data_IF_287373415141
#
_entry.id   IF_287373415141
#
_cell.length_a   1.000
_cell.length_b   1.000
_cell.length_c   1.000
_cell.angle_alpha   90.00
_cell.angle_beta   90.00
_cell.angle_gamma   90.00
#
_symmetry.space_group_name_H-M   'P 1'
#
loop_
_entity.id
_entity.type
_entity.pdbx_description
1 polymer ?
#
# COMPACT_ATOMS: atom_id res chain seq x y z
N UNK A 1 -4.03 -12.02 57.42
CA UNK A 1 -2.89 -11.07 56.99
C UNK A 1 -3.77 -11.45 55.32
N UNK A 2 -3.95 -10.99 54.61
CA UNK A 2 -4.32 -11.08 53.17
C UNK A 2 -3.96 -10.40 52.38
N UNK A 3 -3.00 -11.04 51.32
CA UNK A 3 -2.41 -10.19 50.36
C UNK A 3 -3.20 -9.95 48.85
N UNK A 4 -3.86 -8.81 48.73
CA UNK A 4 -4.22 -8.37 47.51
C UNK A 4 -3.32 -8.67 46.34
N UNK A 5 -3.78 -9.19 45.63
CA UNK A 5 -2.96 -9.34 44.45
C UNK A 5 -3.54 -8.29 43.52
N UNK A 6 -2.96 -7.51 43.18
CA UNK A 6 -3.23 -6.41 42.35
C UNK A 6 -2.80 -6.73 40.73
N UNK A 7 -3.98 -6.83 39.68
CA UNK A 7 -4.34 -7.49 38.65
C UNK A 7 -3.72 -5.81 37.89
N UNK A 8 -3.01 -5.67 37.28
CA UNK A 8 -2.41 -4.95 36.25
C UNK A 8 -3.44 -4.57 35.17
N UNK A 9 -4.20 -3.78 35.01
CA UNK A 9 -5.05 -3.57 33.73
C UNK A 9 -4.17 -3.48 32.21
N UNK A 10 -4.65 -4.29 31.79
CA UNK A 10 -4.19 -4.32 30.45
C UNK A 10 -4.67 -3.21 29.74
N UNK A 11 -4.31 -2.28 29.15
CA UNK A 11 -4.42 -1.16 28.43
C UNK A 11 -4.27 -1.66 27.28
N UNK A 12 -5.14 -1.29 25.84
CA UNK A 12 -5.34 -1.77 24.53
C UNK A 12 -4.78 -0.16 23.75
N UNK A 13 -3.58 -0.43 23.67
CA UNK A 13 -2.69 0.80 23.23
C UNK A 13 -1.46 -0.11 22.96
N UNK A 14 -1.07 -0.61 21.59
CA UNK A 14 -0.20 -1.01 21.14
C UNK A 14 1.25 -0.59 21.93
N UNK A 15 1.73 -1.47 22.60
CA UNK A 15 3.42 -1.40 23.44
C UNK A 15 4.27 -0.49 22.54
N UNK A 16 4.38 0.78 22.74
CA UNK A 16 5.32 1.73 22.80
C UNK A 16 6.52 1.68 23.38
N UNK A 17 7.81 1.16 22.69
CA UNK A 17 8.79 1.07 23.32
C UNK A 17 9.77 2.25 23.43
N UNK A 18 10.30 2.63 24.00
CA UNK A 18 11.22 3.61 24.41
C UNK A 18 12.80 3.30 23.88
N UNK A 19 13.17 4.13 23.51
CA UNK A 19 15.13 3.79 23.51
C UNK A 19 15.74 3.66 24.69
N UNK A 20 16.39 3.04 25.00
CA UNK A 20 16.88 2.21 26.49
C UNK A 20 16.34 1.37 27.36
N UNK A 21 15.48 0.89 26.22
CA UNK A 21 14.58 -0.34 26.68
C UNK A 21 14.60 -1.84 26.27
N UNK A 22 15.16 -2.56 26.83
CA UNK A 22 15.21 -3.71 26.77
C UNK A 22 14.03 -4.73 26.03
N UNK A 23 13.15 -4.58 24.93
CA UNK A 23 12.04 -5.21 24.80
C UNK A 23 12.40 -6.38 24.33
N UNK A 24 13.51 -7.16 24.55
CA UNK A 24 13.69 -8.48 23.93
C UNK A 24 13.63 -8.72 22.27
N UNK A 25 13.87 -9.88 21.92
CA UNK A 25 13.88 -10.30 20.95
C UNK A 25 13.23 -10.05 19.53
N UNK A 26 13.38 -9.33 18.55
CA UNK A 26 12.19 -9.19 17.96
C UNK A 26 12.33 -8.07 16.73
N UNK A 27 11.38 -7.24 15.99
CA UNK A 27 11.57 -6.42 15.11
C UNK A 27 11.08 -5.10 15.45
N UNK A 28 11.53 -4.31 15.72
CA UNK A 28 10.73 -2.82 16.52
C UNK A 28 10.52 -1.68 14.76
N UNK A 29 9.98 -1.23 14.92
CA UNK A 29 9.63 -0.46 13.58
C UNK A 29 9.57 1.21 14.07
N UNK A 30 10.70 2.50 13.61
CA UNK A 30 10.53 3.17 14.52
C UNK A 30 9.08 4.45 14.10
N UNK A 31 8.28 4.98 15.02
CA UNK A 31 6.88 5.68 14.94
C UNK A 31 6.74 6.74 13.93
N UNK A 32 8.05 7.51 13.81
CA UNK A 32 8.24 8.73 13.46
C UNK A 32 8.43 8.49 11.32
N UNK A 33 9.60 7.36 11.34
CA UNK A 33 10.17 7.42 9.88
C UNK A 33 9.50 5.96 9.53
N UNK A 34 9.81 5.17 10.18
CA UNK A 34 9.13 3.56 9.64
C UNK A 34 10.47 2.71 9.84
N UNK A 35 11.56 3.09 9.99
CA UNK A 35 12.70 2.38 9.86
C UNK A 35 13.10 1.52 10.58
N UNK A 36 13.44 0.15 10.38
CA UNK A 36 12.82 -1.09 10.70
C UNK A 36 14.38 -1.72 11.90
N UNK A 37 14.70 -2.16 13.11
CA UNK A 37 15.72 -2.39 13.84
C UNK A 37 15.14 -4.05 14.50
N UNK A 38 16.34 -4.59 14.09
CA UNK A 38 16.40 -5.95 14.71
C UNK A 38 16.69 -5.86 16.33
N UNK A 39 16.36 -7.02 17.17
CA UNK A 39 17.17 -6.95 18.49
C UNK A 39 17.25 -8.21 18.88
N UNK A 40 18.19 -8.44 19.79
CA UNK A 40 18.38 -10.24 20.19
C UNK A 40 17.94 -9.67 21.87
N UNK A 41 17.60 -11.09 22.41
CA UNK A 41 16.91 -10.96 23.48
C UNK A 41 17.69 -9.91 25.11
N UNK A 42 18.88 -9.75 24.47
CA UNK A 42 19.54 -8.32 25.35
C UNK A 42 19.56 -7.15 24.86
N UNK A 43 19.23 -6.99 23.90
CA UNK A 43 19.81 -5.99 23.69
C UNK A 43 19.14 -4.64 23.90
N UNK A 44 18.99 -3.44 23.96
CA UNK A 44 18.68 -2.29 23.97
C UNK A 44 18.19 -1.22 22.81
N UNK A 45 17.15 -0.78 22.62
CA UNK A 45 16.46 -0.54 21.72
C UNK A 45 17.32 0.95 21.28
N UNK A 46 18.26 1.09 20.52
CA UNK A 46 18.97 1.96 19.73
C UNK A 46 17.88 3.54 19.95
N UNK A 47 18.42 4.59 19.31
CA UNK A 47 17.48 5.87 18.95
C UNK A 47 17.69 5.57 17.56
N UNK A 48 16.67 6.08 16.80
CA UNK A 48 16.71 5.55 15.57
C UNK A 48 17.69 6.36 14.45
N UNK A 49 18.28 5.87 13.93
CA UNK A 49 19.18 6.00 12.97
C UNK A 49 19.17 6.92 12.13
N UNK A 50 18.19 6.45 11.36
CA UNK A 50 17.67 7.59 10.19
C UNK A 50 16.99 8.95 10.82
N UNK A 51 16.29 8.90 12.06
CA UNK A 51 15.40 10.09 12.23
C UNK A 51 15.90 10.53 13.67
N UNK A 52 16.74 10.24 14.76
CA UNK A 52 16.83 10.24 16.15
C UNK A 52 15.94 10.20 17.03
N UNK A 53 14.76 9.64 16.29
CA UNK A 53 13.54 8.99 17.30
C UNK A 53 13.57 8.34 18.14
N UNK A 54 12.87 8.23 20.10
CA UNK A 54 12.77 7.41 20.50
C UNK A 54 11.75 6.52 20.96
N UNK A 55 11.13 6.67 20.08
CA UNK A 55 10.01 5.89 20.31
C UNK A 55 9.88 4.88 19.01
N UNK A 56 9.23 3.65 19.49
CA UNK A 56 8.69 2.17 18.28
C UNK A 56 7.77 1.21 18.72
N UNK A 57 7.28 0.59 17.56
CA UNK A 57 6.31 -0.44 17.80
C UNK A 57 6.64 -1.55 17.47
N UNK A 58 6.68 -2.42 18.52
CA UNK A 58 7.02 -3.95 17.96
C UNK A 58 5.43 -4.36 16.95
N UNK A 59 5.84 -4.79 16.00
CA UNK A 59 5.03 -5.76 14.98
C UNK A 59 4.50 -6.97 15.60
N UNK A 60 3.66 -7.09 16.04
CA UNK A 60 3.06 -8.71 16.08
C UNK A 60 2.39 -9.42 14.79
N UNK A 61 3.37 -10.46 14.54
CA UNK A 61 2.62 -10.96 13.03
C UNK A 61 1.23 -11.81 13.09
N UNK A 62 0.63 -11.12 14.24
CA UNK A 62 -0.68 -11.06 14.32
C UNK A 62 -1.59 -9.86 14.11
N UNK A 63 -0.69 -8.31 14.54
CA UNK A 63 -1.35 -6.99 14.42
C UNK A 63 -1.80 -6.86 13.10
N UNK A 64 -1.94 -7.62 11.79
CA UNK A 64 -1.98 -6.78 11.12
C UNK A 64 -3.77 -7.05 10.93
N UNK A 65 -4.80 -7.41 11.49
CA UNK A 65 -5.88 -7.70 11.48
C UNK A 65 -6.59 -6.62 12.53
N UNK A 66 -5.93 -5.56 12.96
CA UNK A 66 -6.42 -4.71 13.50
C UNK A 66 -6.09 -2.95 13.65
N UNK A 67 -6.27 -2.23 12.48
CA UNK A 67 -6.17 -1.21 12.35
C UNK A 67 -7.94 -0.31 12.64
N UNK A 68 -8.46 -0.08 13.63
CA UNK A 68 -9.62 0.49 13.83
C UNK A 68 -8.88 1.51 14.30
N UNK A 69 -8.80 2.18 13.30
CA UNK A 69 -8.49 3.90 14.06
C UNK A 69 -9.61 5.01 13.55
N UNK A 70 -10.07 5.54 13.87
CA UNK A 70 -10.96 6.99 13.28
C UNK A 70 -10.57 6.97 11.78
N UNK A 71 -11.22 7.42 10.90
CA UNK A 71 -11.10 7.38 9.72
C UNK A 71 -10.11 8.81 9.65
N UNK A 72 -8.96 8.78 9.75
CA UNK A 72 -8.31 10.00 9.75
C UNK A 72 -8.92 10.77 8.32
N UNK A 73 -9.52 11.41 8.14
CA UNK A 73 -9.60 12.31 6.99
C UNK A 73 -8.53 13.48 6.59
N UNK A 74 -7.19 12.46 6.08
CA UNK A 74 -6.32 12.30 5.85
C UNK A 74 -6.58 13.23 4.26
N UNK A 75 -6.35 14.57 4.35
CA UNK A 75 -6.69 15.65 3.01
C UNK A 75 -5.43 14.79 2.26
N UNK A 76 -6.14 14.30 1.23
CA UNK A 76 -5.25 14.05 0.33
C UNK A 76 -4.24 15.20 -0.48
N UNK A 77 -3.37 15.74 -0.08
CA UNK A 77 -1.99 15.68 -0.90
C UNK A 77 -2.20 15.60 -1.89
N UNK A 78 -2.82 15.55 -3.11
CA UNK A 78 -2.71 15.81 -4.61
C UNK A 78 -1.36 15.95 -4.37
N UNK A 79 -0.11 15.19 -4.51
CA UNK A 79 1.26 15.59 -5.46
C UNK A 79 0.62 15.89 -6.47
N UNK A 80 0.65 16.78 -7.01
CA UNK A 80 0.61 17.23 -8.34
C UNK A 80 1.99 17.28 -9.25
N UNK A 81 2.22 15.60 -9.44
CA UNK A 81 2.45 15.19 -10.84
C UNK A 81 2.47 16.06 -12.01
N UNK A 82 2.67 16.40 -13.14
CA UNK A 82 1.93 16.61 -14.01
C UNK A 82 2.05 15.53 -14.60
N UNK A 83 1.07 14.92 -15.39
CA UNK A 83 0.58 13.27 -15.57
C UNK A 83 1.88 13.33 -16.73
N UNK A 84 2.39 12.25 -16.97
CA UNK A 84 3.53 11.72 -18.02
C UNK A 84 2.77 12.67 -19.68
N UNK A 85 3.93 12.61 -20.53
CA UNK A 85 3.01 13.48 -21.58
C UNK A 85 2.73 12.56 -22.72
N UNK A 86 3.21 11.41 -22.53
CA UNK A 86 2.59 10.06 -23.47
C UNK A 86 1.28 9.69 -23.08
N UNK A 87 0.66 10.25 -21.86
CA UNK A 87 -0.72 10.24 -21.67
C UNK A 87 -1.60 10.53 -22.50
N UNK A 88 -1.51 11.36 -23.25
CA UNK A 88 -2.08 11.99 -24.53
C UNK A 88 -1.95 10.96 -25.45
N UNK A 89 -0.76 10.58 -25.79
CA UNK A 89 -0.93 9.66 -26.80
C UNK A 89 -1.35 8.43 -26.80
N UNK A 90 -1.05 8.18 -25.26
CA UNK A 90 -1.67 6.57 -24.92
C UNK A 90 -3.55 7.06 -25.15
N UNK A 91 -3.97 8.30 -24.86
CA UNK A 91 -5.75 8.45 -24.58
C UNK A 91 -6.38 8.67 -25.95
N UNK A 92 -5.40 8.91 -26.79
CA UNK A 92 -5.66 9.52 -28.62
C UNK A 92 -5.74 7.70 -29.41
N UNK A 93 -5.10 6.90 -28.62
CA UNK A 93 -5.15 5.98 -29.14
C UNK A 93 -6.37 4.39 -28.75
N UNK A 94 -6.89 5.38 -27.52
CA UNK A 94 -8.31 4.41 -27.20
C UNK A 94 -9.35 4.36 -28.18
N UNK A 95 -9.91 3.43 -28.64
CA UNK A 95 -10.98 2.64 -29.69
C UNK A 95 -12.39 2.33 -28.66
N UNK A 96 -12.37 1.89 -27.73
CA UNK A 96 -12.92 1.36 -26.84
C UNK A 96 -13.68 2.69 -25.69
N UNK A 97 -14.95 3.16 -25.65
CA UNK A 97 -15.30 4.06 -24.53
C UNK A 97 -15.21 2.91 -23.45
N UNK A 98 -14.78 4.34 -22.25
CA UNK A 98 -14.61 3.49 -20.97
C UNK A 98 -13.31 4.08 -20.06
N UNK A 99 -13.35 3.08 -18.76
CA UNK A 99 -12.42 3.18 -18.48
C UNK A 99 -11.29 2.43 -19.29
N UNK A 100 -9.86 3.17 -18.86
CA UNK A 100 -8.70 2.25 -19.21
C UNK A 100 -7.35 2.43 -18.59
N UNK A 101 -6.67 0.90 -18.00
CA UNK A 101 -5.94 1.38 -17.45
C UNK A 101 -4.79 1.42 -18.30
N UNK A 102 -3.57 2.58 -18.70
CA UNK A 102 -2.43 2.79 -19.23
C UNK A 102 -1.15 2.83 -18.83
N UNK A 103 -0.13 2.00 -19.55
CA UNK A 103 1.32 2.11 -18.88
C UNK A 103 1.98 2.04 -19.90
N UNK A 104 3.35 2.49 -19.55
CA UNK A 104 4.77 2.36 -20.83
C UNK A 104 6.10 1.61 -19.82
N UNK A 105 6.17 0.59 -21.26
CA UNK A 105 7.39 0.18 -20.89
C UNK A 105 8.27 0.19 -22.22
N UNK A 106 9.27 1.05 -21.86
CA UNK A 106 10.27 1.65 -22.53
C UNK A 106 9.41 2.87 -23.68
N UNK A 107 9.56 2.20 -24.75
CA UNK A 107 8.63 3.04 -26.16
C UNK A 107 8.09 2.98 -26.69
N UNK A 108 6.83 1.33 -25.64
CA UNK A 108 5.61 0.90 -25.88
C UNK A 108 4.56 1.09 -24.59
N UNK A 109 3.40 1.25 -25.67
CA UNK A 109 2.17 2.30 -24.37
C UNK A 109 1.46 0.90 -24.78
N UNK A 110 1.18 0.20 -23.50
CA UNK A 110 0.57 -1.12 -23.11
C UNK A 110 -1.18 -0.04 -22.74
N UNK A 111 -2.60 -0.51 -22.79
CA UNK A 111 -3.53 -0.05 -22.27
C UNK A 111 -4.47 -1.18 -22.52
N UNK A 112 -4.89 -1.62 -21.40
CA UNK A 112 -6.15 -2.07 -20.77
C UNK A 112 -7.49 -1.67 -20.45
N UNK A 113 -8.63 -2.10 -21.21
CA UNK A 113 -9.59 -1.76 -21.07
C UNK A 113 -10.64 -2.43 -19.88
N UNK A 114 -11.00 -1.20 -18.74
CA UNK A 114 -11.64 -2.18 -17.90
C UNK A 114 -13.54 -2.18 -18.22
N UNK A 115 -13.67 -3.28 -19.13
CA UNK A 115 -15.16 -3.05 -19.37
C UNK A 115 -15.68 -4.53 -19.07
N UNK A 116 -14.31 -5.20 -17.99
CA UNK A 116 -15.11 -6.94 -17.20
C UNK A 116 -15.15 -6.04 -15.91
N UNK A 117 -16.70 -6.36 -15.42
CA UNK A 117 -16.62 -6.14 -13.91
C UNK A 117 -15.40 -6.41 -13.20
N UNK A 118 -14.90 -7.51 -12.94
CA UNK A 118 -13.65 -7.74 -12.56
C UNK A 118 -12.50 -7.84 -13.26
N UNK A 119 -11.32 -7.20 -12.91
CA UNK A 119 -9.96 -7.38 -14.15
C UNK A 119 -8.90 -7.46 -12.81
N UNK A 120 -8.30 -8.73 -13.07
CA UNK A 120 -7.42 -9.03 -11.95
C UNK A 120 -5.83 -8.61 -12.64
N UNK A 121 -4.89 -8.55 -11.90
CA UNK A 121 -3.68 -7.90 -11.61
C UNK A 121 -2.61 -8.62 -11.32
N UNK A 122 -1.56 -9.25 -12.04
CA UNK A 122 -0.78 -9.89 -10.88
C UNK A 122 0.38 -10.53 -12.01
N UNK A 123 1.38 -11.11 -11.80
CA UNK A 123 2.71 -12.08 -12.21
C UNK A 123 2.04 -13.06 -12.91
N UNK A 124 0.59 -13.58 -12.86
CA UNK A 124 0.48 -14.65 -13.12
C UNK A 124 -0.09 -14.44 -14.48
N UNK A 125 0.20 -15.70 -15.47
CA UNK A 125 -0.08 -15.32 -17.42
C UNK A 125 -2.06 -15.74 -17.43
N UNK A 126 -2.59 -16.12 -16.19
CA UNK A 126 -4.33 -16.13 -15.87
C UNK A 126 -4.77 -14.76 -15.55
N UNK A 127 -3.98 -13.52 -15.04
CA UNK A 127 -4.17 -12.56 -15.01
C UNK A 127 -4.84 -11.74 -15.86
N UNK A 128 -6.04 -10.68 -16.24
CA UNK A 128 -6.29 -10.23 -17.25
C UNK A 128 -5.39 -8.75 -17.64
N UNK A 129 -4.21 -8.43 -16.55
CA UNK A 129 -3.07 -7.59 -16.84
C UNK A 129 -2.41 -7.81 -16.21
N UNK A 130 -1.31 -8.90 -17.08
CA UNK A 130 -0.33 -9.56 -17.00
C UNK A 130 1.09 -8.94 -16.86
N UNK A 131 1.68 -8.24 -15.09
CA UNK A 131 2.87 -7.48 -15.04
C UNK A 131 3.98 -8.84 -14.71
N UNK A 132 4.78 -9.31 -15.39
CA UNK A 132 5.93 -10.27 -15.16
C UNK A 132 7.47 -10.02 -14.68
N UNK A 133 6.86 -9.64 -13.43
CA UNK A 133 8.02 -9.10 -12.62
C UNK A 133 8.02 -9.86 -11.16
N UNK A 134 9.34 -10.21 -10.85
CA UNK A 134 9.10 -10.28 -9.19
C UNK A 134 8.93 -9.61 -8.10
N UNK A 135 8.74 -8.68 -8.36
CA UNK A 135 7.90 -7.54 -7.70
C UNK A 135 6.36 -7.16 -7.44
N UNK A 136 5.70 -8.11 -8.31
CA UNK A 136 4.61 -8.25 -8.23
C UNK A 136 4.32 -9.52 -7.90
N UNK A 137 3.28 -9.35 -7.13
CA UNK A 137 2.50 -10.74 -6.86
C UNK A 137 1.96 -11.44 -7.74
N UNK A 138 1.87 -13.08 -7.38
CA UNK A 138 0.80 -13.31 -8.77
C UNK A 138 -0.58 -13.06 -8.66
N UNK A 139 -0.82 -12.71 -7.67
CA UNK A 139 -2.28 -12.01 -7.62
C UNK A 139 -2.28 -11.08 -6.69
N UNK A 140 -1.88 -9.59 -7.32
CA UNK A 140 -1.71 -8.60 -6.47
C UNK A 140 -2.86 -7.82 -6.24
N UNK A 141 -3.60 -6.99 -7.42
CA UNK A 141 -4.95 -6.41 -7.01
C UNK A 141 -5.79 -6.62 -7.93
N UNK A 142 -6.90 -6.25 -7.94
CA UNK A 142 -7.98 -6.68 -8.24
C UNK A 142 -9.03 -5.10 -8.77
N UNK A 143 -9.56 -4.67 -9.97
CA UNK A 143 -9.66 -3.28 -10.18
C UNK A 143 -11.34 -3.69 -10.19
N UNK A 144 -12.25 -3.64 -9.78
CA UNK A 144 -13.70 -3.69 -10.04
C UNK A 144 -14.23 -1.76 -10.65
N UNK A 145 -14.76 -2.21 -12.05
CA UNK A 145 -14.96 -1.30 -13.11
C UNK A 145 -16.86 -2.18 -13.57
N UNK A 146 -17.46 -1.56 -12.75
CA UNK A 146 -19.08 -1.38 -13.22
C UNK A 146 -19.26 -0.41 -14.32
N UNK A 147 -20.45 -0.76 -14.78
CA UNK A 147 -20.87 0.20 -15.93
C UNK A 147 -21.42 1.65 -14.90
N UNK A 148 -21.19 2.40 -15.28
CA UNK A 148 -21.41 3.95 -14.38
C UNK A 148 -20.96 4.09 -13.42
N UNK A 149 -20.11 3.61 -12.67
CA UNK A 149 -19.43 3.53 -11.66
C UNK A 149 -17.95 4.19 -11.77
N UNK A 150 -17.15 4.78 -11.37
CA UNK A 150 -16.32 4.82 -10.98
C UNK A 150 -15.11 4.19 -10.76
N UNK A 151 -13.91 3.29 -10.98
CA UNK A 151 -13.72 2.13 -11.26
C UNK A 151 -12.74 1.82 -9.42
N UNK A 152 -12.73 0.92 -9.06
CA UNK A 152 -12.14 0.75 -7.42
C UNK A 152 -11.01 -0.31 -7.84
N UNK A 153 -10.01 -0.13 -7.10
CA UNK A 153 -9.20 -1.43 -6.92
C UNK A 153 -8.19 -1.70 -5.75
N UNK A 154 -8.84 -2.84 -5.46
CA UNK A 154 -8.36 -3.33 -4.22
C UNK A 154 -6.92 -4.35 -4.01
N UNK A 155 -6.25 -4.29 -3.25
CA UNK A 155 -5.26 -5.21 -2.94
C UNK A 155 -5.53 -6.53 -2.72
N UNK A 156 -5.30 -7.23 -3.56
CA UNK A 156 -5.40 -8.61 -3.06
C UNK A 156 -4.74 -9.33 -2.56
N UNK A 157 -4.06 -8.96 -1.40
CA UNK A 157 -3.20 -9.51 -0.31
C UNK A 157 -1.75 -9.69 -1.07
N UNK A 158 -1.19 -8.47 -1.41
CA UNK A 158 0.49 -8.76 -2.39
C UNK A 158 1.17 -8.54 -1.37
N UNK A 159 2.77 -8.80 -1.44
CA UNK A 159 3.24 -8.71 -0.58
C UNK A 159 3.89 -7.10 -0.86
N UNK A 160 4.44 -6.63 -1.85
CA UNK A 160 4.68 -5.19 -1.74
C UNK A 160 3.56 -3.89 -1.67
N UNK A 161 2.36 -4.43 -1.72
CA UNK A 161 1.17 -3.56 -1.64
C UNK A 161 0.86 -2.74 -2.84
N UNK A 162 -0.38 -1.84 -2.91
CA UNK A 162 -0.71 -1.35 -3.99
C UNK A 162 -0.71 0.23 -3.63
N UNK A 163 -0.32 1.49 -4.57
CA UNK A 163 0.19 2.52 -4.12
C UNK A 163 -1.02 2.86 -5.23
N UNK A 164 -1.72 4.20 -4.69
CA UNK A 164 -2.39 5.45 -5.59
C UNK A 164 -1.78 6.56 -4.95
N UNK A 165 -1.02 7.15 -6.06
CA UNK A 165 -0.72 8.55 -6.12
C UNK A 165 0.12 8.78 -5.40
N UNK A 166 0.54 7.56 -4.95
CA UNK A 166 1.54 7.31 -3.78
C UNK A 166 1.65 7.04 -2.83
N UNK A 167 0.49 6.80 -2.10
CA UNK A 167 -0.37 6.04 -0.82
C UNK A 167 -0.42 4.90 -1.09
N UNK A 168 -0.17 4.14 -0.10
CA UNK A 168 -0.74 2.55 0.18
C UNK A 168 -1.98 2.28 0.30
N UNK A 169 -3.11 1.46 -0.45
CA UNK A 169 -4.21 1.53 -0.01
C UNK A 169 -4.56 0.43 -0.12
N UNK A 170 -5.35 -0.20 0.50
CA UNK A 170 -6.19 -1.55 0.77
C UNK A 170 -7.17 -1.41 -0.25
N UNK A 171 -7.79 -0.46 -0.90
CA UNK A 171 -8.61 -0.15 -1.31
C UNK A 171 -8.74 1.36 -1.45
N UNK A 172 -8.89 1.59 -3.20
CA UNK A 172 -9.46 2.71 -3.51
C UNK A 172 -10.61 3.46 -4.45
N UNK A 173 -11.03 4.20 -4.69
CA UNK A 173 -11.88 4.99 -6.09
C UNK A 173 -10.66 5.11 -6.69
N UNK A 174 -10.73 4.84 -7.95
CA UNK A 174 -10.10 5.99 -9.09
C UNK A 174 -10.41 6.78 -10.08
N UNK A 175 -9.67 7.55 -10.01
CA UNK A 175 -10.49 8.79 -10.57
C UNK A 175 -9.40 9.22 -12.16
N UNK A 176 -9.94 9.41 -13.07
CA UNK A 176 -8.66 9.20 -14.27
C UNK A 176 -7.91 10.24 -14.16
N UNK A 177 -6.40 10.33 -14.50
CA UNK A 177 -5.04 10.62 -14.03
C UNK A 177 -4.51 9.82 -12.88
N UNK A 178 -5.32 9.76 -12.15
CA UNK A 178 -5.01 8.18 -10.86
C UNK A 178 -3.54 7.61 -11.31
N UNK A 179 -2.47 7.82 -10.71
CA UNK A 179 -1.46 6.70 -10.61
C UNK A 179 -1.46 5.89 -10.11
N UNK A 180 -1.62 4.17 -10.05
CA UNK A 180 -1.14 3.17 -9.65
C UNK A 180 -0.08 2.39 -9.81
N UNK A 181 0.38 2.20 -9.10
CA UNK A 181 1.84 1.77 -8.53
C UNK A 181 1.72 0.40 -8.20
N UNK A 182 2.51 -0.80 -8.94
CA UNK A 182 2.57 -2.41 -8.61
C UNK A 182 3.81 -2.53 -9.19
N UNK A 183 4.37 -3.13 -8.17
CA UNK A 183 5.47 -3.20 -7.75
C UNK A 183 6.69 -2.35 -8.50
N UNK A 184 7.46 -2.35 -9.47
CA UNK A 184 7.44 -1.34 -10.44
C UNK A 184 7.54 -0.68 -11.43
N UNK A 185 5.88 -1.15 -11.68
CA UNK A 185 5.17 -0.83 -12.65
C UNK A 185 4.35 0.18 -12.59
N UNK A 186 3.99 1.41 -13.59
CA UNK A 186 3.14 2.99 -13.29
C UNK A 186 1.97 2.24 -14.54
N UNK A 187 0.72 2.66 -13.90
CA UNK A 187 -0.18 2.89 -14.83
C UNK A 187 -1.23 3.52 -14.37
N UNK A 188 -1.96 4.41 -15.30
CA UNK A 188 -2.65 5.72 -15.07
C UNK A 188 -4.19 5.19 -15.32
N UNK A 189 -5.02 5.44 -14.94
CA UNK A 189 -6.50 5.37 -14.74
C UNK A 189 -6.77 6.73 -16.44
N UNK A 190 -7.30 5.93 -17.35
CA UNK A 190 -7.84 6.90 -18.72
C UNK A 190 -9.52 6.81 -18.41
N UNK A 191 -9.42 7.64 -19.11
CA UNK A 191 -11.48 7.62 -19.43
C UNK A 191 -11.51 8.11 -21.11
N UNK A 192 -12.11 7.36 -21.96
CA UNK A 192 -12.50 7.99 -23.60
C UNK A 192 -13.94 7.86 -23.27
#
# INVERSE_FOLDING_TARGET
MSQIFNSAGTSPAGDAFATGSMPGEGTYFCLVCGTQVALHETDELPACDRCGASRFRRDSIFSSLQVHGPPTVEFAVKIDREPPAWLDEARESLTEPGYHLAMREGSEIATFALNKGWIRIGRCSTADVCLDDPSVSRRHAIVNSNEGRQPRILDDRSLNGVLVNGRKVEVAELEPGDEVAIGHFRLYLLHA
#
